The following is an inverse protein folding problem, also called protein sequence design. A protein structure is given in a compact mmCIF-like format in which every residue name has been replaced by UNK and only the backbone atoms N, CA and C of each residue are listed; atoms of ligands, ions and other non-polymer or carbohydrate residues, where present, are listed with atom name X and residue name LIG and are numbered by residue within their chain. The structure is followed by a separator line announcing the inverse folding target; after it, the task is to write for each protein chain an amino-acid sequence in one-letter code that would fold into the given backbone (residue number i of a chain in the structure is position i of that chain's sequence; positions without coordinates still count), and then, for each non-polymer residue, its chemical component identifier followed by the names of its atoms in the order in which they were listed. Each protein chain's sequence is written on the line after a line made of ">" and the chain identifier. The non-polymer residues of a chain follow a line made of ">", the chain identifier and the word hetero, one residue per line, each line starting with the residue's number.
data_IF_853762501049
#
_entry.id   IF_853762501049
#
_cell.length_a   1.000
_cell.length_b   1.000
_cell.length_c   1.000
_cell.angle_alpha   90.00
_cell.angle_beta   90.00
_cell.angle_gamma   90.00
#
_symmetry.space_group_name_H-M   'P 1'
#
loop_
_entity.id
_entity.type
_entity.pdbx_description
1 polymer ?
#
# COMPACT_ATOMS: atom_id res chain seq x y z
N UNK A 1 48.54 -63.91 31.85
CA UNK A 1 48.10 -64.67 30.41
C UNK A 1 46.77 -64.57 30.56
N UNK A 2 46.08 -64.08 29.22
CA UNK A 2 46.41 -63.06 28.41
C UNK A 2 45.02 -62.79 28.26
N UNK A 3 44.85 -61.32 27.76
CA UNK A 3 43.86 -60.81 27.67
C UNK A 3 43.75 -60.68 25.79
N UNK A 4 42.55 -61.53 25.10
CA UNK A 4 42.65 -61.31 23.73
C UNK A 4 41.70 -60.72 23.83
N UNK A 5 42.04 -59.24 23.34
CA UNK A 5 41.10 -57.64 22.94
C UNK A 5 40.75 -58.61 21.59
N UNK A 6 40.21 -58.79 20.94
CA UNK A 6 39.47 -59.33 19.48
C UNK A 6 39.64 -57.81 18.47
N UNK A 7 40.63 -57.25 18.34
CA UNK A 7 40.66 -55.77 17.39
C UNK A 7 39.93 -56.19 16.55
N UNK A 8 38.62 -55.30 16.39
CA UNK A 8 37.47 -55.70 15.21
C UNK A 8 38.40 -54.95 13.71
N UNK A 9 38.89 -55.36 13.23
CA UNK A 9 39.29 -54.66 12.11
C UNK A 9 38.67 -54.43 11.12
N UNK A 10 38.64 -52.96 11.23
CA UNK A 10 38.08 -52.48 9.96
C UNK A 10 37.37 -52.98 8.31
N UNK A 11 36.37 -53.24 8.19
CA UNK A 11 36.15 -53.29 6.90
C UNK A 11 35.95 -52.99 5.85
N UNK A 12 37.38 -52.56 5.27
CA UNK A 12 38.19 -52.08 3.96
C UNK A 12 37.26 -52.47 3.00
N UNK A 13 36.78 -50.86 2.33
CA UNK A 13 36.56 -51.53 0.80
C UNK A 13 38.15 -52.31 -0.49
N UNK A 14 37.52 -52.48 -1.25
CA UNK A 14 38.97 -53.16 -2.49
C UNK A 14 39.95 -52.43 -2.69
N UNK A 15 40.01 -50.64 -2.40
CA UNK A 15 41.28 -49.91 -2.76
C UNK A 15 41.86 -49.53 -0.65
N UNK A 16 41.59 -50.32 -0.06
CA UNK A 16 42.13 -50.37 1.19
C UNK A 16 41.14 -49.18 2.26
N UNK A 17 40.30 -48.25 1.76
CA UNK A 17 39.98 -47.59 2.59
C UNK A 17 38.83 -47.83 3.90
N UNK A 18 38.73 -47.50 4.63
CA UNK A 18 37.70 -47.34 5.97
C UNK A 18 36.34 -47.75 5.22
N UNK A 19 35.48 -48.97 4.95
CA UNK A 19 34.43 -48.34 4.53
C UNK A 19 32.96 -47.59 4.95
N UNK A 20 33.34 -46.88 6.59
CA UNK A 20 33.02 -45.58 6.88
C UNK A 20 33.33 -44.18 5.90
N UNK A 21 34.04 -44.12 5.96
CA UNK A 21 34.93 -42.87 5.24
C UNK A 21 34.19 -42.99 3.67
N UNK A 22 34.53 -44.04 3.12
CA UNK A 22 34.09 -44.39 1.63
C UNK A 22 32.61 -44.03 1.42
N UNK A 23 31.66 -44.61 2.32
CA UNK A 23 30.34 -44.45 2.04
C UNK A 23 29.82 -43.02 3.12
N UNK A 24 30.35 -42.08 3.79
CA UNK A 24 29.92 -40.88 3.77
C UNK A 24 30.44 -39.95 2.82
N UNK A 25 31.71 -40.41 1.63
CA UNK A 25 31.97 -39.18 1.00
C UNK A 25 31.27 -39.33 -0.14
N UNK A 26 30.55 -40.89 -0.66
CA UNK A 26 29.49 -41.32 -1.80
C UNK A 26 28.27 -40.63 -1.26
N UNK A 27 27.68 -41.24 0.48
CA UNK A 27 26.69 -40.07 1.12
C UNK A 27 26.42 -38.98 0.69
N UNK A 28 27.54 -37.93 0.90
CA UNK A 28 27.93 -36.11 0.84
C UNK A 28 27.85 -36.26 -0.93
N UNK A 29 28.38 -36.89 -1.67
CA UNK A 29 28.06 -37.21 -3.10
C UNK A 29 26.59 -36.91 -3.65
N UNK A 30 26.01 -37.58 -3.03
CA UNK A 30 24.35 -38.30 -3.20
C UNK A 30 23.70 -37.12 -2.79
N UNK A 31 23.98 -36.61 -1.46
CA UNK A 31 22.93 -35.68 -1.12
C UNK A 31 23.47 -33.93 -1.79
N UNK A 32 24.74 -33.80 -2.13
CA UNK A 32 24.69 -32.64 -3.25
C UNK A 32 24.14 -32.25 -4.21
N UNK A 33 24.40 -33.63 -4.88
CA UNK A 33 23.36 -33.80 -6.31
C UNK A 33 21.87 -34.04 -6.34
N UNK A 34 21.16 -34.31 -4.95
CA UNK A 34 19.78 -34.62 -4.35
C UNK A 34 19.48 -32.84 -4.28
N UNK A 35 20.22 -32.39 -3.82
CA UNK A 35 19.98 -30.98 -2.97
C UNK A 35 20.25 -30.07 -4.77
N UNK A 36 21.26 -30.41 -5.37
CA UNK A 36 21.30 -29.69 -6.66
C UNK A 36 20.69 -29.97 -7.43
N UNK A 37 19.74 -31.10 -7.60
CA UNK A 37 18.30 -31.31 -7.94
C UNK A 37 16.75 -30.35 -7.71
N UNK A 38 16.79 -30.32 -6.16
CA UNK A 38 15.98 -30.08 -5.27
C UNK A 38 15.68 -28.67 -5.42
N UNK A 39 17.29 -28.20 -5.40
CA UNK A 39 17.38 -26.30 -5.40
C UNK A 39 16.79 -25.55 -6.18
N UNK A 40 16.66 -25.96 -7.76
CA UNK A 40 15.91 -24.55 -8.80
C UNK A 40 14.85 -24.84 -8.12
N UNK A 41 13.63 -25.91 -8.32
CA UNK A 41 12.80 -25.87 -7.60
C UNK A 41 12.25 -25.03 -6.47
N UNK A 42 13.29 -24.95 -5.53
CA UNK A 42 13.06 -24.69 -4.08
C UNK A 42 13.47 -23.28 -4.08
N UNK A 43 14.59 -22.42 -5.10
CA UNK A 43 14.96 -21.20 -5.61
C UNK A 43 13.38 -20.48 -5.90
N UNK A 44 12.81 -21.49 -7.13
CA UNK A 44 11.50 -20.52 -7.43
C UNK A 44 10.86 -20.75 -6.49
N UNK A 45 10.17 -21.63 -5.96
CA UNK A 45 9.35 -21.42 -4.59
C UNK A 45 9.65 -20.31 -4.11
N UNK A 46 10.85 -20.00 -3.43
CA UNK A 46 11.54 -18.64 -3.02
C UNK A 46 10.85 -17.55 -3.42
N UNK A 47 11.36 -17.24 -4.60
CA UNK A 47 11.26 -15.96 -5.33
C UNK A 47 10.14 -15.65 -5.50
N UNK A 48 9.04 -16.90 -5.98
CA UNK A 48 7.68 -16.62 -6.62
C UNK A 48 6.61 -16.47 -4.71
N UNK A 49 7.22 -17.14 -3.92
CA UNK A 49 6.62 -16.66 -2.47
C UNK A 49 6.97 -15.29 -1.98
N UNK A 50 7.78 -15.17 -1.69
CA UNK A 50 8.78 -14.24 -0.85
C UNK A 50 9.10 -12.89 -1.28
N UNK A 51 9.02 -12.97 -2.61
CA UNK A 51 9.10 -11.28 -3.59
C UNK A 51 7.74 -10.99 -3.45
N UNK A 52 6.47 -11.50 -3.70
CA UNK A 52 5.50 -10.88 -3.85
C UNK A 52 5.11 -10.55 -2.23
N UNK A 53 5.61 -11.63 -1.22
CA UNK A 53 5.00 -10.67 0.17
C UNK A 53 6.11 -10.47 0.88
N UNK A 54 7.12 -9.71 0.14
CA UNK A 54 7.71 -8.36 0.75
C UNK A 54 7.80 -7.60 -0.37
N UNK A 55 6.86 -7.44 -0.89
CA UNK A 55 6.40 -6.11 -1.95
C UNK A 55 5.28 -5.90 -1.27
N UNK A 56 4.24 -6.79 -0.93
CA UNK A 56 3.06 -6.82 -0.31
C UNK A 56 3.36 -5.93 1.19
N UNK A 57 4.45 -6.33 2.05
CA UNK A 57 4.72 -5.84 2.77
C UNK A 57 5.29 -4.23 3.07
N UNK A 58 6.04 -4.21 2.16
CA UNK A 58 6.73 -2.73 2.03
C UNK A 58 5.51 -1.79 1.28
N UNK A 59 4.21 -2.44 0.61
CA UNK A 59 3.26 -1.36 0.38
C UNK A 59 2.36 -1.49 1.33
N UNK A 60 2.52 -1.55 2.36
CA UNK A 60 1.69 -1.82 3.70
C UNK A 60 1.64 -0.55 4.37
N UNK A 61 3.41 -0.17 4.49
CA UNK A 61 3.79 0.82 5.03
C UNK A 61 3.69 2.01 4.10
N UNK A 62 3.49 2.71 3.04
CA UNK A 62 3.61 3.56 1.90
C UNK A 62 1.90 4.16 1.83
N UNK A 63 2.41 5.87 2.66
CA UNK A 63 1.45 6.80 2.77
C UNK A 63 1.55 8.05 2.13
N UNK A 64 2.28 7.32 1.43
CA UNK A 64 2.54 8.72 0.36
C UNK A 64 1.62 9.62 -0.67
N UNK A 65 0.49 9.06 -0.61
CA UNK A 65 -0.84 10.21 -1.12
C UNK A 65 -1.18 10.95 -0.65
N UNK A 66 -1.28 10.68 0.92
CA UNK A 66 -1.73 12.08 2.12
C UNK A 66 -0.66 12.88 1.75
N UNK A 67 0.70 12.42 1.46
CA UNK A 67 1.77 13.67 1.73
C UNK A 67 1.54 14.27 0.35
N UNK A 68 1.33 14.01 -0.55
CA UNK A 68 1.49 14.70 -1.71
C UNK A 68 -0.03 15.50 -1.64
N UNK A 69 -0.86 14.96 -1.11
CA UNK A 69 -2.45 15.58 -0.89
C UNK A 69 -2.02 17.02 0.03
N UNK A 70 -1.42 16.64 1.28
CA UNK A 70 -1.26 17.82 2.24
C UNK A 70 0.43 18.51 1.95
N UNK A 71 0.92 18.56 0.99
CA UNK A 71 2.35 19.07 0.88
C UNK A 71 2.54 20.01 1.85
N UNK A 72 1.92 21.38 1.07
CA UNK A 72 2.06 22.33 1.71
C UNK A 72 1.97 22.81 3.74
N UNK A 73 1.08 21.48 3.82
CA UNK A 73 0.30 21.93 5.41
C UNK A 73 1.85 20.87 6.07
N UNK A 74 2.14 19.86 5.72
CA UNK A 74 3.62 18.30 6.22
C UNK A 74 4.96 19.83 6.09
N UNK A 75 4.96 20.50 5.61
CA UNK A 75 6.53 21.42 5.09
C UNK A 75 6.22 22.17 6.27
N UNK A 76 5.41 22.48 7.06
CA UNK A 76 4.58 23.50 7.71
C UNK A 76 4.67 23.21 9.07
N UNK A 77 4.46 22.08 9.39
CA UNK A 77 4.15 20.97 10.03
C UNK A 77 4.79 20.69 11.34
N UNK A 78 5.83 20.93 11.43
CA UNK A 78 7.39 20.63 12.43
C UNK A 78 7.11 21.90 12.84
N UNK A 79 7.05 23.33 12.84
CA UNK A 79 7.11 24.52 13.79
C UNK A 79 5.80 24.56 14.39
N UNK A 80 4.89 23.84 14.25
CA UNK A 80 3.71 23.69 15.44
C UNK A 80 4.18 22.83 16.61
N UNK A 81 3.78 23.46 17.95
CA UNK A 81 3.83 22.79 19.55
C UNK A 81 3.09 21.81 19.24
N UNK A 82 2.05 21.49 18.90
CA UNK A 82 0.76 20.32 18.95
C UNK A 82 0.24 20.32 20.58
N UNK A 83 0.64 21.58 21.21
CA UNK A 83 -0.33 21.54 22.09
C UNK A 83 -1.81 22.11 22.09
N UNK A 84 -1.66 23.40 21.26
CA UNK A 84 -2.96 24.05 21.14
C UNK A 84 -3.61 23.91 20.15
N UNK A 85 -4.63 25.01 19.39
CA UNK A 85 -5.04 24.62 17.60
C UNK A 85 -3.51 25.45 16.70
N UNK A 86 -3.64 25.07 16.27
CA UNK A 86 -2.50 25.81 14.96
C UNK A 86 -2.53 27.12 15.00
N UNK A 87 -1.62 27.89 14.33
CA UNK A 87 -2.04 29.58 13.39
C UNK A 87 -2.58 29.55 12.63
N UNK A 88 -2.63 30.62 11.92
CA UNK A 88 -3.30 30.71 10.56
C UNK A 88 -2.70 30.72 9.59
N UNK A 89 -1.03 30.36 9.79
CA UNK A 89 -0.69 29.77 8.28
C UNK A 89 -0.75 28.06 8.33
N UNK A 90 -0.74 27.53 9.20
CA UNK A 90 -1.57 25.93 8.98
C UNK A 90 -2.79 25.64 8.81
N UNK A 91 -3.75 26.78 8.92
CA UNK A 91 -5.14 26.70 8.59
C UNK A 91 -4.99 27.15 6.83
N UNK A 92 -4.26 28.04 6.32
CA UNK A 92 -4.29 28.34 5.36
C UNK A 92 -3.57 27.52 4.59
N UNK A 93 -2.81 26.34 5.13
CA UNK A 93 -1.70 25.46 4.01
C UNK A 93 -3.10 24.52 3.63
N UNK A 94 -3.64 24.16 4.92
CA UNK A 94 -4.72 23.01 5.13
C UNK A 94 -5.71 23.52 4.18
N UNK A 95 -6.45 24.75 4.05
CA UNK A 95 -7.46 25.32 2.77
C UNK A 95 -7.18 25.35 1.70
N UNK A 96 -5.49 25.53 1.15
CA UNK A 96 -4.77 25.24 -0.14
C UNK A 96 -4.51 24.31 -0.54
N UNK A 97 -4.00 23.19 0.08
CA UNK A 97 -3.94 22.17 -0.42
C UNK A 97 -4.75 21.17 -0.52
N UNK A 98 -5.96 21.74 -0.13
CA UNK A 98 -7.47 20.88 0.19
C UNK A 98 -8.68 21.47 -1.05
N UNK A 99 -8.60 22.59 -1.82
CA UNK A 99 -8.94 23.46 -2.73
C UNK A 99 -8.30 23.66 -3.82
N UNK A 100 -7.01 23.43 -4.30
CA UNK A 100 -6.50 24.25 -5.22
C UNK A 100 -5.66 23.26 -6.10
N UNK A 101 -5.29 23.11 -7.05
CA UNK A 101 -4.95 22.05 -8.02
C UNK A 101 -3.27 22.56 -8.22
N UNK A 102 -3.24 23.66 -7.65
CA UNK A 102 -1.56 24.52 -7.63
C UNK A 102 -0.55 23.59 -7.41
N UNK A 103 -0.90 22.61 -6.25
CA UNK A 103 0.32 21.70 -6.03
C UNK A 103 1.04 20.56 -6.85
N UNK A 104 -0.09 20.16 -7.85
CA UNK A 104 0.03 19.39 -9.31
C UNK A 104 1.38 20.53 -10.34
N UNK A 105 0.62 21.64 -10.38
CA UNK A 105 1.67 22.59 -11.22
C UNK A 105 2.83 23.22 -10.88
N UNK A 106 2.95 23.54 -9.56
CA UNK A 106 4.43 23.78 -8.82
C UNK A 106 4.81 22.78 -8.91
N UNK A 107 6.35 23.26 -9.81
CA UNK A 107 7.47 22.41 -9.41
C UNK A 107 8.27 21.94 -8.21
N UNK A 108 8.61 20.54 -8.02
CA UNK A 108 9.32 20.16 -6.77
C UNK A 108 8.80 20.23 -5.84
N UNK A 109 7.15 19.99 -5.97
CA UNK A 109 6.04 20.68 -4.76
C UNK A 109 6.04 19.23 -3.73
N UNK A 110 6.64 18.57 -3.68
CA UNK A 110 6.60 17.25 -2.41
C UNK A 110 7.45 17.20 -1.48
N UNK A 111 7.12 16.24 -0.39
CA UNK A 111 7.97 15.97 0.62
C UNK A 111 8.74 17.15 1.25
N UNK A 112 10.18 17.52 1.25
CA UNK A 112 10.84 18.53 1.82
C UNK A 112 11.07 19.21 0.77
N UNK A 113 10.67 19.22 -0.56
CA UNK A 113 10.99 19.98 -1.22
C UNK A 113 10.35 21.36 -1.85
N UNK A 114 9.13 21.24 -1.04
CA UNK A 114 7.94 22.16 -1.17
C UNK A 114 8.76 23.35 -0.50
N UNK A 115 8.76 24.54 -0.95
CA UNK A 115 9.00 25.40 -0.56
C UNK A 115 7.53 26.53 -0.23
N UNK A 116 7.80 26.57 1.38
CA UNK A 116 5.97 26.80 1.64
C UNK A 116 5.86 28.74 1.56
N UNK A 117 7.15 29.61 0.92
CA UNK A 117 7.29 30.48 0.65
C UNK A 117 6.88 31.12 -0.80
N UNK A 118 6.47 29.78 -1.36
CA UNK A 118 6.55 30.30 -2.77
C UNK A 118 5.10 30.68 -3.04
N UNK A 119 4.86 32.32 -3.79
CA UNK A 119 3.48 32.51 -4.12
C UNK A 119 2.35 32.33 -4.79
N UNK A 120 2.98 31.39 -5.86
CA UNK A 120 2.32 30.49 -6.52
C UNK A 120 1.16 29.52 -5.83
N UNK A 121 1.44 29.11 -4.57
CA UNK A 121 0.33 29.13 -3.83
C UNK A 121 -0.62 29.93 -3.49
N UNK A 122 -0.83 31.22 -3.63
CA UNK A 122 -1.85 32.03 -3.56
C UNK A 122 -2.92 32.36 -4.73
N UNK A 123 -2.48 32.03 -6.08
CA UNK A 123 -2.64 32.34 -7.04
C UNK A 123 -3.97 31.41 -7.23
N UNK A 124 -5.12 32.31 -7.65
CA UNK A 124 -6.66 31.48 -7.64
C UNK A 124 -6.76 31.04 -9.12
N UNK A 125 -6.96 30.00 -9.73
CA UNK A 125 -7.69 29.72 -10.74
C UNK A 125 -9.16 29.72 -10.59
N UNK A 126 -9.19 30.49 -11.50
CA UNK A 126 -11.19 30.79 -12.04
C UNK A 126 -11.62 29.24 -12.30
N UNK A 127 -12.48 28.91 -11.59
CA UNK A 127 -13.14 27.78 -12.07
C UNK A 127 -13.59 27.84 -13.41
N UNK A 128 -14.37 28.32 -13.58
CA UNK A 128 -14.92 28.94 -15.42
C UNK A 128 -13.70 29.01 -16.11
N UNK A 129 -12.66 29.61 -16.26
CA UNK A 129 -11.85 29.79 -16.86
C UNK A 129 -11.41 31.31 -16.78
N UNK A 130 -10.69 32.55 -17.67
CA UNK A 130 -9.91 31.90 -18.58
C UNK A 130 -8.81 31.56 -17.56
N UNK A 131 -7.91 30.11 -18.15
CA UNK A 131 -6.95 29.51 -17.60
C UNK A 131 -5.55 29.48 -17.86
N UNK A 132 -5.44 29.43 -18.96
CA UNK A 132 -4.00 29.76 -19.44
C UNK A 132 -3.13 30.72 -18.29
N UNK A 133 -3.32 32.30 -18.70
CA UNK A 133 -3.06 32.96 -18.07
C UNK A 133 -2.78 32.51 -16.77
N UNK A 134 -4.09 32.61 -15.61
CA UNK A 134 -3.91 32.03 -14.57
C UNK A 134 -2.95 30.85 -14.04
N UNK A 135 -2.61 29.35 -15.16
CA UNK A 135 -1.93 28.93 -15.08
C UNK A 135 -0.46 29.36 -15.11
N UNK A 136 0.05 30.19 -16.33
CA UNK A 136 1.15 30.13 -16.04
C UNK A 136 1.64 31.70 -14.97
N UNK A 137 0.91 32.35 -14.78
CA UNK A 137 1.31 32.93 -13.21
C UNK A 137 1.57 31.99 -11.62
N UNK A 138 0.67 30.79 -12.05
CA UNK A 138 1.52 29.71 -10.61
C UNK A 138 2.75 29.45 -11.35
N UNK A 139 2.84 29.06 -12.57
CA UNK A 139 4.25 28.76 -12.52
C UNK A 139 4.76 28.96 -14.40
N UNK A 140 5.48 29.80 -14.13
CA UNK A 140 5.50 30.11 -15.79
C UNK A 140 6.15 29.49 -16.58
N UNK A 141 6.91 28.09 -16.22
CA UNK A 141 6.75 26.96 -17.31
C UNK A 141 6.25 26.97 -18.01
N UNK A 142 4.71 26.91 -17.86
CA UNK A 142 4.01 26.16 -18.56
C UNK A 142 3.41 27.42 -19.52
N UNK A 143 4.32 28.18 -19.66
CA UNK A 143 3.90 29.35 -21.34
C UNK A 143 5.26 28.55 -22.47
N UNK A 144 5.96 27.89 -22.05
CA UNK A 144 7.46 27.19 -23.02
C UNK A 144 6.24 26.02 -23.41
N UNK A 145 6.89 25.89 -24.88
CA UNK A 145 6.07 24.83 -25.53
C UNK A 145 6.98 23.35 -24.97
N UNK A 146 8.23 23.39 -24.57
CA UNK A 146 9.25 22.09 -23.93
C UNK A 146 8.32 21.71 -22.77
N UNK A 147 7.41 22.13 -21.72
CA UNK A 147 6.77 21.68 -20.66
C UNK A 147 6.10 20.70 -20.92
N UNK A 148 5.34 20.83 -22.23
CA UNK A 148 3.96 20.27 -22.90
C UNK A 148 4.12 18.86 -23.86
N UNK A 149 5.59 19.14 -24.14
CA UNK A 149 6.46 18.08 -24.65
C UNK A 149 6.48 16.50 -24.37
N UNK A 150 6.66 16.53 -23.45
CA UNK A 150 6.58 15.17 -22.41
C UNK A 150 5.45 14.74 -22.90
N UNK A 151 4.30 15.44 -22.28
CA UNK A 151 2.58 14.82 -22.37
C UNK A 151 2.32 14.50 -24.04
N UNK A 152 2.37 15.52 -24.90
CA UNK A 152 1.90 15.53 -26.17
C UNK A 152 3.14 13.99 -26.95
N UNK A 153 4.38 13.77 -26.20
CA UNK A 153 5.02 12.52 -26.55
C UNK A 153 4.26 10.63 -26.64
N UNK A 154 3.48 11.30 -24.93
CA UNK A 154 2.40 10.26 -24.66
C UNK A 154 1.35 9.89 -25.70
N UNK A 155 0.90 10.88 -26.31
CA UNK A 155 -0.18 11.34 -27.03
C UNK A 155 0.05 10.39 -28.39
N UNK A 156 1.45 11.17 -29.44
CA UNK A 156 1.63 11.00 -30.52
C UNK A 156 1.86 9.47 -30.32
N UNK A 157 2.39 8.68 -29.21
CA UNK A 157 2.98 7.05 -29.34
C UNK A 157 1.64 6.24 -29.49
N UNK A 158 0.63 6.56 -29.18
CA UNK A 158 -1.18 6.10 -29.83
C UNK A 158 -0.93 6.32 -31.04
N UNK A 159 -0.66 6.97 -31.98
CA UNK A 159 -1.23 7.55 -33.40
C UNK A 159 0.20 6.88 -34.03
N UNK A 160 1.26 6.76 -33.77
CA UNK A 160 2.18 5.82 -34.39
C UNK A 160 1.24 4.19 -34.72
N UNK A 161 0.42 3.34 -34.20
CA UNK A 161 0.68 2.80 -34.07
C UNK A 161 -0.79 2.35 -35.10
N UNK A 162 -0.66 1.06 -36.06
CA UNK A 162 -1.17 0.94 -37.40
C UNK A 162 -2.30 -0.05 -36.91
N UNK A 163 -2.23 -1.03 -35.98
CA UNK A 163 -3.13 -2.05 -35.43
C UNK A 163 -4.17 -1.06 -34.75
N UNK A 164 -5.42 -1.15 -35.16
CA UNK A 164 -6.82 -0.05 -34.49
C UNK A 164 -7.13 -1.07 -33.15
N UNK A 165 -7.12 -2.34 -32.93
CA UNK A 165 -7.46 -2.34 -31.82
C UNK A 165 -6.61 -2.39 -30.86
N UNK A 166 -5.17 -2.57 -31.05
CA UNK A 166 -4.06 -2.22 -30.26
C UNK A 166 -4.05 -0.64 -30.20
N UNK A 167 -4.22 -0.36 -31.11
CA UNK A 167 -4.02 1.44 -31.01
C UNK A 167 -5.54 1.78 -29.36
N UNK A 168 -6.70 1.42 -29.90
CA UNK A 168 -7.67 1.39 -28.90
C UNK A 168 -7.12 1.00 -27.31
N UNK A 169 -6.39 -0.52 -27.02
CA UNK A 169 -5.71 -0.35 -26.04
C UNK A 169 -4.81 0.90 -25.18
N UNK A 170 -4.20 1.16 -26.44
CA UNK A 170 -2.77 2.25 -25.93
C UNK A 170 -3.42 3.49 -25.92
N UNK A 171 -4.61 4.08 -26.66
CA UNK A 171 -5.14 5.19 -26.15
C UNK A 171 -5.66 5.26 -24.99
N UNK A 172 -6.42 4.28 -24.43
CA UNK A 172 -7.06 3.92 -22.98
C UNK A 172 -5.79 4.48 -22.39
N UNK A 173 -4.36 3.39 -22.41
CA UNK A 173 -3.77 3.53 -21.37
C UNK A 173 -2.89 4.84 -21.50
N UNK A 174 -2.20 5.67 -22.30
CA UNK A 174 -2.23 6.72 -22.81
C UNK A 174 -2.85 7.66 -21.62
N UNK A 175 -4.35 7.85 -21.60
CA UNK A 175 -4.82 8.70 -20.92
C UNK A 175 -4.62 8.28 -19.43
N UNK A 176 -4.48 7.41 -18.99
CA UNK A 176 -4.15 6.89 -17.56
C UNK A 176 -2.37 7.42 -17.27
N UNK A 177 -1.90 7.24 -18.71
CA UNK A 177 0.02 7.85 -18.12
C UNK A 177 0.13 9.11 -18.34
N UNK A 178 -0.62 9.87 -18.98
CA UNK A 178 -0.96 11.25 -19.00
C UNK A 178 -1.09 12.16 -17.39
N UNK A 179 -2.26 11.42 -17.32
CA UNK A 179 -2.62 11.77 -15.42
C UNK A 179 -1.43 11.35 -14.59
N UNK A 180 -0.89 10.14 -14.28
CA UNK A 180 0.35 9.88 -13.72
C UNK A 180 1.63 10.31 -14.19
N UNK A 181 1.71 11.08 -15.08
CA UNK A 181 3.06 12.08 -15.37
C UNK A 181 2.73 13.49 -14.50
N UNK A 182 1.46 13.93 -14.50
CA UNK A 182 1.10 15.00 -13.60
C UNK A 182 0.71 15.05 -12.35
N UNK A 183 0.41 13.81 -11.91
CA UNK A 183 -0.40 13.71 -10.50
C UNK A 183 0.08 11.87 -9.61
N UNK A 184 -0.07 11.91 -8.51
CA UNK A 184 0.27 10.83 -8.02
C UNK A 184 -0.27 9.07 -8.24
N UNK A 185 -1.52 9.58 -9.03
CA UNK A 185 -2.51 8.79 -9.02
C UNK A 185 -2.47 7.87 -10.57
N UNK A 186 -1.95 6.99 -10.10
CA UNK A 186 -2.07 5.81 -11.19
C UNK A 186 -3.30 5.50 -11.69
N UNK A 187 -4.16 5.45 -11.08
CA UNK A 187 -6.04 5.14 -11.58
C UNK A 187 -6.69 6.05 -11.83
N UNK A 188 -6.34 7.29 -12.42
CA UNK A 188 -7.16 8.75 -13.04
C UNK A 188 -6.50 8.60 -14.35
N UNK A 189 -7.76 9.24 -15.05
CA UNK A 189 -7.78 9.51 -15.89
C UNK A 189 -7.96 11.07 -16.95
N UNK A 190 -6.83 11.55 -17.31
CA UNK A 190 -6.68 12.55 -17.94
C UNK A 190 -7.12 12.58 -19.48
N UNK A 191 -8.38 12.49 -20.06
CA UNK A 191 -9.25 12.33 -21.21
C UNK A 191 -9.35 13.40 -21.92
N UNK A 192 -9.26 14.33 -21.15
CA UNK A 192 -9.83 15.76 -21.82
C UNK A 192 -8.24 16.27 -22.31
N UNK A 193 -7.29 16.33 -21.19
CA UNK A 193 -6.38 16.87 -22.19
C UNK A 193 -5.38 15.44 -22.91
N UNK A 194 -5.86 14.56 -23.27
CA UNK A 194 -5.66 13.60 -24.10
C UNK A 194 -5.93 14.24 -25.74
N UNK A 195 -7.60 14.59 -25.79
CA UNK A 195 -7.86 14.83 -26.58
C UNK A 195 -7.50 16.51 -27.36
N UNK A 196 -7.28 17.37 -26.13
CA UNK A 196 -6.53 18.64 -26.44
C UNK A 196 -5.05 18.51 -26.86
N UNK A 197 -4.30 17.38 -26.65
CA UNK A 197 -2.96 17.80 -26.81
C UNK A 197 -2.90 16.63 -28.16
N UNK A 198 -4.43 16.25 -28.63
CA UNK A 198 -4.00 15.44 -29.94
C UNK A 198 -4.08 16.78 -31.19
N UNK A 199 -4.91 17.63 -31.11
CA UNK A 199 -5.55 18.92 -31.72
C UNK A 199 -3.67 19.57 -31.77
N UNK A 200 -3.19 19.70 -30.90
CA UNK A 200 -1.72 20.66 -30.49
C UNK A 200 -1.05 20.54 -31.75
N UNK A 201 0.01 21.07 -32.24
CA UNK A 201 0.94 21.23 -33.25
C UNK A 201 2.11 21.03 -32.71
N UNK A 202 2.40 21.13 -31.53
CA UNK A 202 3.27 21.04 -30.89
C UNK A 202 4.82 21.86 -30.95
N UNK A 203 4.19 22.96 -31.37
CA UNK A 203 5.49 23.67 -31.75
C UNK A 203 5.45 24.89 -30.52
N UNK A 204 4.08 25.29 -30.31
CA UNK A 204 3.99 26.94 -29.78
C UNK A 204 3.59 26.79 -28.35
N UNK A 205 2.81 27.35 -27.45
CA UNK A 205 2.19 27.38 -26.11
C UNK A 205 1.22 27.06 -26.60
N UNK A 206 0.65 25.64 -25.88
CA UNK A 206 -1.14 25.80 -26.35
C UNK A 206 -2.10 26.42 -26.48
N UNK A 207 -3.36 26.21 -26.99
CA UNK A 207 -4.68 27.32 -27.08
C UNK A 207 -5.38 27.24 -25.60
N UNK A 208 -6.13 27.82 -25.33
CA UNK A 208 -7.30 28.47 -24.07
C UNK A 208 -7.58 26.93 -23.63
N UNK A 209 -8.11 26.05 -24.99
CA UNK A 209 -8.80 24.37 -24.52
C UNK A 209 -7.54 24.16 -24.03
N UNK A 210 -6.76 23.87 -24.45
CA UNK A 210 -5.68 23.03 -23.89
C UNK A 210 -5.54 22.95 -22.40
N UNK A 211 -5.37 24.40 -21.90
CA UNK A 211 -5.21 24.58 -20.41
C UNK A 211 -6.65 24.34 -19.73
N UNK A 212 -7.75 25.10 -20.35
CA UNK A 212 -8.92 24.24 -19.84
C UNK A 212 -9.08 22.95 -19.47
N UNK A 213 -8.71 21.80 -20.66
CA UNK A 213 -8.61 20.78 -20.87
C UNK A 213 -7.58 20.05 -19.53
N UNK A 214 -6.48 20.93 -19.16
CA UNK A 214 -5.14 20.25 -17.94
C UNK A 214 -6.20 20.80 -16.59
N UNK A 215 -6.28 21.77 -16.52
CA UNK A 215 -7.32 22.13 -15.36
C UNK A 215 -8.55 21.30 -15.02
N UNK A 216 -9.25 21.14 -15.83
CA UNK A 216 -10.42 20.19 -15.66
C UNK A 216 -10.26 18.65 -14.97
N UNK A 217 -9.05 17.88 -15.86
CA UNK A 217 -8.66 16.79 -15.27
C UNK A 217 -7.71 16.95 -14.18
N UNK A 218 -6.99 17.72 -14.11
CA UNK A 218 -6.60 18.08 -12.89
C UNK A 218 -7.10 17.96 -11.50
N UNK A 219 -8.32 18.83 -11.83
CA UNK A 219 -9.39 19.17 -10.83
C UNK A 219 -9.85 18.29 -10.52
N UNK A 220 -9.97 16.81 -11.53
CA UNK A 220 -10.69 15.37 -11.24
C UNK A 220 -10.03 15.02 -10.69
N UNK A 221 -8.67 14.92 -10.95
CA UNK A 221 -7.58 13.75 -10.00
C UNK A 221 -7.20 14.56 -8.87
N UNK A 222 -7.63 15.55 -8.15
CA UNK A 222 -7.63 16.46 -7.01
C UNK A 222 -8.63 15.59 -6.02
N UNK A 223 -9.96 15.17 -6.59
CA UNK A 223 -11.28 15.20 -5.57
C UNK A 223 -10.90 13.41 -5.43
N UNK A 224 -10.73 12.73 -6.74
CA UNK A 224 -9.98 11.22 -6.39
C UNK A 224 -8.96 11.15 -5.47
N UNK A 225 -7.04 11.96 -5.36
CA UNK A 225 -6.64 11.95 -4.55
C UNK A 225 -7.45 12.41 -2.85
N UNK A 226 -8.24 13.45 -2.89
CA UNK A 226 -8.60 13.34 -1.88
C UNK A 226 -9.71 13.13 -0.72
N UNK A 227 -10.32 11.94 -1.87
CA UNK A 227 -11.53 10.95 -1.60
C UNK A 227 -10.36 9.71 -0.77
N UNK A 228 -9.44 9.67 -1.47
CA UNK A 228 -8.11 8.22 -0.71
C UNK A 228 -7.42 8.52 0.50
N UNK A 229 -7.07 10.03 -0.20
CA UNK A 229 -6.42 10.81 1.58
C UNK A 229 -7.49 10.64 2.50
N UNK A 230 -8.80 11.09 2.39
CA UNK A 230 -9.61 11.36 3.24
C UNK A 230 -9.91 9.99 4.00
N UNK A 231 -9.76 8.74 3.25
CA UNK A 231 -10.39 7.36 3.89
C UNK A 231 -9.20 6.90 5.01
N UNK A 232 -7.52 7.35 4.11
CA UNK A 232 -6.67 7.14 5.02
C UNK A 232 -6.65 7.83 6.43
N UNK A 233 -6.69 8.92 6.22
CA UNK A 233 -6.93 9.95 7.54
C UNK A 233 -7.81 9.43 8.54
N UNK A 234 -9.26 9.06 8.00
CA UNK A 234 -10.11 8.55 9.03
C UNK A 234 -9.92 6.86 9.33
N UNK A 235 -8.64 6.22 9.49
CA UNK A 235 -8.20 5.34 9.87
C UNK A 235 -7.23 5.94 11.38
N UNK A 236 -6.96 7.07 10.98
CA UNK A 236 -6.36 7.26 12.29
C UNK A 236 -7.07 7.73 13.49
N UNK A 237 -8.14 9.05 12.43
CA UNK A 237 -8.79 9.11 13.46
C UNK A 237 -10.09 9.43 12.78
N UNK A 238 -11.05 8.61 13.48
CA UNK A 238 -13.00 8.30 12.68
C UNK A 238 -13.45 9.86 12.80
N UNK A 239 -14.06 10.51 11.51
CA UNK A 239 -14.67 11.09 11.51
C UNK A 239 -13.83 12.39 9.88
N UNK A 240 -12.87 12.20 10.08
CA UNK A 240 -11.79 12.70 8.83
C UNK A 240 -12.80 13.02 7.68
N UNK A 241 -13.52 11.69 7.27
CA UNK A 241 -13.78 11.67 5.66
C UNK A 241 -15.23 12.50 5.62
N UNK A 242 -15.85 12.97 6.71
CA UNK A 242 -17.00 13.86 6.98
C UNK A 242 -16.75 15.03 6.94
N UNK A 243 -15.72 15.02 7.94
CA UNK A 243 -14.85 16.56 7.94
C UNK A 243 -14.84 16.97 6.40
N UNK A 244 -13.95 16.39 5.75
CA UNK A 244 -13.04 16.85 4.67
C UNK A 244 -14.32 16.95 3.20
N UNK A 245 -14.85 15.92 3.67
CA UNK A 245 -16.44 16.52 2.61
C UNK A 245 -17.14 17.45 3.11
N UNK A 246 -17.50 17.93 3.83
CA UNK A 246 -18.67 18.86 4.53
C UNK A 246 -17.44 20.27 3.80
N UNK A 247 -16.64 20.00 4.52
CA UNK A 247 -15.69 21.07 4.16
C UNK A 247 -15.08 21.77 2.37
N UNK A 248 -14.93 20.38 1.62
CA UNK A 248 -14.72 20.72 0.09
C UNK A 248 -15.82 21.46 -0.27
N UNK A 249 -17.62 21.04 0.07
CA UNK A 249 -18.45 21.42 -0.07
C UNK A 249 -19.04 23.29 -0.38
N UNK A 250 -17.98 23.54 1.10
CA UNK A 250 -18.32 24.97 1.42
C UNK A 250 -17.54 26.14 1.22
N UNK A 251 -15.93 25.45 1.53
CA UNK A 251 -15.02 26.07 1.49
C UNK A 251 -14.76 27.05 -0.18
N UNK A 252 -15.73 26.45 -0.99
CA UNK A 252 -16.34 27.60 -2.27
C UNK A 252 -16.55 28.99 -2.09
N UNK A 253 -16.60 28.85 -0.58
CA UNK A 253 -17.73 30.60 -0.15
C UNK A 253 -16.88 31.61 1.19
N UNK A 254 -15.45 30.36 1.30
CA UNK A 254 -14.72 31.07 2.21
C UNK A 254 -13.53 32.30 1.02
N UNK A 255 -13.88 33.63 1.09
CA UNK A 255 -13.33 34.67 0.47
C UNK A 255 -12.55 35.26 0.99
N UNK A 256 -11.36 34.78 1.61
CA UNK A 256 -9.67 34.48 2.13
C UNK A 256 -9.46 34.60 3.12
N UNK A 257 -8.58 35.24 3.88
CA UNK A 257 -7.99 35.27 4.82
C UNK A 257 -9.22 36.23 5.96
N UNK A 258 -9.20 35.65 7.57
CA UNK A 258 -9.04 34.52 8.25
C UNK A 258 -9.71 32.87 8.30
N UNK A 259 -8.64 32.32 7.44
CA UNK A 259 -9.24 31.03 7.34
C UNK A 259 -9.83 29.98 8.80
N UNK A 260 -9.32 30.16 9.62
CA UNK A 260 -9.14 29.46 11.36
C UNK A 260 -10.29 29.58 11.79
N UNK A 261 -11.14 30.74 11.46
CA UNK A 261 -12.33 30.95 12.11
C UNK A 261 -13.51 30.90 10.70
N UNK A 262 -12.78 30.88 9.57
CA UNK A 262 -13.79 30.51 8.54
C UNK A 262 -14.10 28.91 8.46
N UNK A 263 -13.09 28.13 8.49
CA UNK A 263 -12.88 26.74 8.72
C UNK A 263 -13.96 26.07 9.35
N UNK A 264 -13.28 26.86 10.76
CA UNK A 264 -13.87 26.69 12.19
C UNK A 264 -15.89 26.88 12.14
N UNK A 265 -16.16 27.61 11.57
CA UNK A 265 -17.73 28.09 11.26
C UNK A 265 -18.13 27.12 10.28
N UNK A 266 -17.29 26.32 9.37
CA UNK A 266 -17.80 26.01 8.16
C UNK A 266 -18.13 24.53 8.79
N UNK A 267 -17.22 24.22 9.76
CA UNK A 267 -17.45 22.35 11.02
C UNK A 267 -16.93 23.04 11.69
N UNK A 268 -17.33 22.67 12.92
CA UNK A 268 -17.05 22.97 14.26
C UNK A 268 -15.57 21.91 14.35
N UNK A 269 -15.46 20.85 13.56
CA UNK A 269 -14.36 19.47 14.12
C UNK A 269 -13.08 20.76 13.63
N UNK A 270 -13.04 21.39 12.87
CA UNK A 270 -11.66 22.00 12.31
C UNK A 270 -11.01 23.29 13.91
N UNK A 271 -12.03 23.19 14.86
CA UNK A 271 -11.30 23.33 16.07
C UNK A 271 -10.97 22.05 17.50
N UNK A 272 -11.03 21.32 16.99
CA UNK A 272 -10.94 20.07 17.56
C UNK A 272 -9.52 19.58 17.81
N UNK A 273 -8.68 20.17 18.04
CA UNK A 273 -7.09 19.29 18.52
C UNK A 273 -7.04 18.38 18.41
N UNK A 274 -7.93 17.06 18.49
CA UNK A 274 -7.62 16.18 17.95
C UNK A 274 -7.24 15.88 16.73
N UNK A 275 -8.30 16.30 16.07
CA UNK A 275 -8.25 16.15 14.41
C UNK A 275 -6.66 16.81 14.37
N UNK A 276 -6.05 17.69 13.99
CA UNK A 276 -4.38 18.06 14.17
C UNK A 276 -3.66 17.66 14.34
N UNK A 277 -3.79 16.92 15.61
CA UNK A 277 -2.49 15.94 15.95
C UNK A 277 -2.81 15.15 15.82
N UNK A 278 -3.44 14.33 14.84
CA UNK A 278 -3.86 12.67 14.28
C UNK A 278 -3.38 12.77 13.05
N UNK A 279 -2.85 14.28 12.36
CA UNK A 279 -1.75 14.58 11.27
C UNK A 279 -0.30 14.13 11.31
N UNK A 280 -0.09 13.73 12.40
CA UNK A 280 1.49 13.81 12.88
C UNK A 280 1.75 12.66 12.48
N UNK A 281 1.16 11.51 12.70
CA UNK A 281 1.17 10.09 12.67
C UNK A 281 1.39 10.09 11.11
N UNK A 282 0.67 10.69 9.90
CA UNK A 282 1.02 10.60 8.36
C UNK A 282 1.96 11.67 7.55
N UNK A 283 2.08 12.64 8.56
CA UNK A 283 3.49 13.29 8.12
C UNK A 283 4.80 12.83 7.56
N UNK A 284 4.84 11.19 7.56
CA UNK A 284 5.80 11.13 6.89
C UNK A 284 5.23 10.10 5.41
N UNK A 285 6.15 10.07 4.54
CA UNK A 285 5.54 8.91 3.81
C UNK A 285 5.57 7.77 3.70
N UNK A 286 6.38 7.23 4.86
CA UNK A 286 6.39 5.59 5.23
C UNK A 286 5.89 6.02 6.39
N UNK A 287 5.28 4.80 7.05
CA UNK A 287 4.66 3.78 8.30
C UNK A 287 4.44 3.08 9.05
N UNK A 288 5.32 3.25 9.73
CA UNK A 288 5.04 1.54 10.84
C UNK A 288 3.66 1.20 11.82
N UNK A 289 2.99 2.42 11.51
CA UNK A 289 1.56 2.49 12.78
C UNK A 289 0.27 1.55 11.87
N UNK A 290 0.73 1.00 10.55
CA UNK A 290 -0.26 -0.53 10.48
C UNK A 290 0.37 -1.63 10.90
N UNK A 291 1.53 -2.43 11.31
CA UNK A 291 2.15 -2.79 11.89
C UNK A 291 1.78 -2.47 13.68
N UNK A 292 2.44 -1.52 14.17
CA UNK A 292 1.63 -1.53 15.64
C UNK A 292 0.37 -1.27 15.42
N UNK A 293 -0.27 -1.27 15.19
CA UNK A 293 -2.19 -1.55 14.68
C UNK A 293 -2.34 -3.23 14.94
N UNK A 294 -1.43 -4.19 14.30
CA UNK A 294 -1.64 -5.29 14.50
C UNK A 294 -1.56 -6.02 15.73
N UNK A 295 -0.67 -4.87 16.43
CA UNK A 295 0.14 -5.76 18.25
C UNK A 295 -0.87 -4.45 18.99
N UNK A 296 -2.41 -4.29 18.33
CA UNK A 296 -2.90 -3.24 19.37
C UNK A 296 -2.01 -1.95 19.89
N UNK A 297 -1.44 -1.66 19.50
CA UNK A 297 -0.50 -0.23 19.44
C UNK A 297 -0.82 0.64 18.56
N UNK A 298 -0.46 2.52 18.95
CA UNK A 298 -0.27 3.52 18.07
C UNK A 298 0.68 4.19 17.81
N UNK A 299 0.97 5.04 17.47
CA UNK A 299 2.03 6.29 17.43
C UNK A 299 1.23 7.02 18.47
N UNK A 300 1.36 8.21 19.73
CA UNK A 300 1.15 9.51 20.05
C UNK A 300 0.99 10.66 19.02
N UNK A 301 0.88 11.61 19.65
CA UNK A 301 1.41 12.80 19.31
C UNK A 301 2.56 13.38 19.34
N UNK A 302 3.44 12.74 20.40
CA UNK A 302 4.66 13.15 20.62
C UNK A 302 5.76 11.40 19.39
N UNK A 303 5.00 11.00 18.89
CA UNK A 303 5.41 9.64 17.86
C UNK A 303 5.89 8.55 18.88
N UNK A 304 5.72 8.71 20.33
CA UNK A 304 5.40 7.59 21.38
C UNK A 304 4.59 6.21 20.48
N UNK A 305 5.09 5.18 20.74
CA UNK A 305 4.63 3.84 21.05
C UNK A 305 3.35 3.18 22.38
N UNK A 306 2.28 3.88 22.29
CA UNK A 306 1.07 3.92 23.05
C UNK A 306 0.46 2.72 23.07
N UNK A 307 -0.38 1.88 23.60
CA UNK A 307 -1.33 1.15 23.50
C UNK A 307 -2.78 1.66 23.26
N UNK A 308 -3.52 0.95 22.08
CA UNK A 308 -4.75 1.70 21.39
C UNK A 308 -6.23 1.85 22.96
N UNK A 309 -6.92 2.58 22.54
CA UNK A 309 -7.97 2.30 23.43
C UNK A 309 -8.71 1.21 23.63
N UNK A 310 -9.27 0.93 24.28
CA UNK A 310 -9.61 -0.50 24.94
C UNK A 310 -10.61 -1.07 23.86
N UNK A 311 -11.80 -0.39 23.36
CA UNK A 311 -12.40 -0.75 22.16
C UNK A 311 -11.66 -0.92 21.14
N UNK A 312 -10.78 -0.67 20.76
CA UNK A 312 -10.14 -1.04 19.44
C UNK A 312 -8.82 -2.44 19.64
N UNK A 313 -8.51 -2.48 20.86
CA UNK A 313 -7.40 -3.48 21.55
C UNK A 313 -8.16 -4.93 21.44
N UNK A 314 -8.26 -5.77 19.77
CA UNK A 314 -8.59 -6.69 19.26
C UNK A 314 -7.85 -7.67 18.66
N UNK A 315 -6.64 -7.06 18.27
CA UNK A 315 -5.55 -7.95 17.35
C UNK A 315 -4.82 -8.82 18.06
N UNK A 316 -4.54 -8.60 19.28
CA UNK A 316 -3.61 -9.42 19.98
C UNK A 316 -3.89 -10.37 21.05
N UNK A 317 -5.58 -10.42 20.89
CA UNK A 317 -6.19 -11.49 21.75
C UNK A 317 -6.59 -12.08 20.73
N UNK A 318 -6.66 -12.05 19.73
CA UNK A 318 -7.36 -12.77 18.35
C UNK A 318 -6.13 -13.93 18.10
N UNK A 319 -4.75 -13.04 17.85
CA UNK A 319 -3.30 -13.80 18.19
C UNK A 319 -3.68 -15.26 18.74
N UNK A 320 -3.19 -14.73 19.99
CA UNK A 320 -3.67 -15.60 21.03
C UNK A 320 -4.62 -16.58 21.29
N UNK A 321 -5.79 -16.46 20.86
CA UNK A 321 -6.94 -17.56 20.60
C UNK A 321 -6.54 -18.39 19.26
N UNK A 322 -6.55 -17.19 18.48
CA UNK A 322 -6.04 -18.67 17.12
C UNK A 322 -4.57 -19.51 17.44
N UNK A 323 -3.54 -18.84 18.02
CA UNK A 323 -2.21 -19.68 18.42
C UNK A 323 -2.75 -20.85 19.26
N UNK A 324 -3.52 -20.72 20.26
CA UNK A 324 -3.89 -21.17 21.34
C UNK A 324 -5.02 -22.30 20.81
N UNK A 325 -5.68 -22.10 20.01
CA UNK A 325 -6.97 -23.65 19.53
C UNK A 325 -5.72 -24.49 18.52
N UNK A 326 -5.15 -23.59 17.60
CA UNK A 326 -3.78 -24.80 16.63
C UNK A 326 -3.14 -25.73 17.45
N UNK A 327 -2.80 -24.77 18.36
CA UNK A 327 -1.65 -25.83 19.57
C UNK A 327 -2.69 -26.99 20.00
N UNK A 328 -3.66 -26.69 20.85
CA UNK A 328 -5.06 -27.78 20.96
C UNK A 328 -4.94 -28.29 20.12
N UNK A 329 -5.60 -27.97 18.61
CA UNK A 329 -5.78 -29.18 17.78
C UNK A 329 -4.89 -30.01 17.46
N UNK A 330 -3.57 -29.36 16.91
CA UNK A 330 -2.44 -30.02 17.10
C UNK A 330 -1.62 -31.08 18.03
N UNK A 331 -1.80 -31.11 19.26
CA UNK A 331 -1.86 -31.65 20.34
C UNK A 331 -2.66 -32.93 20.45
N UNK A 332 -3.91 -32.32 20.34
CA UNK A 332 -5.21 -33.57 20.07
C UNK A 332 -5.06 -34.08 18.90
N UNK A 333 -4.86 -34.01 18.10
CA UNK A 333 -4.40 -34.70 16.78
C UNK A 333 -3.26 -35.61 16.66
N UNK A 334 -2.24 -35.12 17.38
CA UNK A 334 -1.33 -35.86 17.48
C UNK A 334 -1.50 -37.31 18.86
N UNK A 335 -1.97 -36.67 19.65
CA UNK A 335 -2.12 -37.91 20.78
C UNK A 335 -3.67 -38.93 19.92
N UNK A 336 -4.41 -38.69 18.99
CA UNK A 336 -5.32 -39.30 18.83
C UNK A 336 -4.46 -39.99 17.50
N UNK A 337 -4.11 -39.62 16.63
CA UNK A 337 -3.50 -40.21 15.50
C UNK A 337 -2.15 -40.96 15.67
N UNK A 338 -1.47 -41.06 16.70
CA UNK A 338 -0.30 -41.79 16.95
C UNK A 338 -0.80 -43.46 17.29
N UNK A 339 -1.87 -43.45 18.17
CA UNK A 339 -2.75 -45.08 18.67
C UNK A 339 -3.13 -45.71 17.52
N UNK A 340 -4.15 -44.76 17.02
CA UNK A 340 -4.68 -45.09 15.27
C UNK A 340 -3.74 -45.21 14.48
N UNK A 341 -3.07 -44.69 14.29
CA UNK A 341 -1.82 -45.31 12.97
C UNK A 341 -1.26 -46.64 13.70
N UNK A 342 -0.49 -46.90 14.79
CA UNK A 342 0.03 -47.84 15.47
C UNK A 342 -1.11 -49.02 15.14
N UNK A 343 -2.33 -48.31 15.97
CA UNK A 343 -3.48 -49.72 15.44
C UNK A 343 -3.74 -50.41 14.01
N UNK A 344 -3.92 -48.98 12.93
CA UNK A 344 -3.97 -49.98 11.90
C UNK A 344 -2.78 -50.46 11.19
N UNK A 345 -1.42 -50.02 11.68
CA UNK A 345 -0.67 -50.92 11.20
C UNK A 345 -0.36 -52.06 11.55
N UNK A 346 -1.12 -52.50 12.77
CA UNK A 346 -1.02 -54.07 13.23
C UNK A 346 -2.11 -55.01 13.13
N UNK A 347 -3.54 -54.28 12.57
CA UNK A 347 -4.68 -55.35 11.97
C UNK A 347 -4.75 -55.81 11.11
N UNK A 348 -5.31 -56.71 10.68
CA UNK A 348 -5.38 -57.13 9.72
C UNK A 348 -6.61 -56.51 8.36
N UNK A 349 -5.75 -56.92 7.23
CA UNK A 349 -5.96 -55.82 6.29
C UNK A 349 -7.51 -55.52 5.93
N UNK A 350 -8.79 -56.57 6.45
CA UNK A 350 -10.17 -55.81 6.28
C UNK A 350 -10.93 -55.06 7.00
N UNK A 351 -10.18 -55.34 8.55
CA UNK A 351 -10.37 -54.65 9.65
C UNK A 351 -9.66 -52.66 9.58
N UNK A 352 -8.51 -52.98 9.12
CA UNK A 352 -7.69 -51.72 8.29
C UNK A 352 -8.07 -51.20 7.77
N UNK A 353 -8.88 -51.51 6.13
CA UNK A 353 -9.43 -50.63 5.14
C UNK A 353 -10.76 -50.42 5.63
N UNK A 354 -11.77 -50.89 6.37
CA UNK A 354 -12.46 -49.77 7.29
C UNK A 354 -12.27 -48.81 8.10
N UNK A 355 -11.93 -49.29 8.96
CA UNK A 355 -11.06 -47.90 9.88
C UNK A 355 -10.62 -46.94 8.61
N UNK A 356 -9.81 -46.73 7.59
CA UNK A 356 -8.91 -45.83 7.02
C UNK A 356 -10.12 -45.23 6.24
N UNK A 357 -11.51 -46.22 6.10
CA UNK A 357 -12.38 -44.96 5.18
C UNK A 357 -13.25 -44.23 6.51
N UNK A 358 -13.62 -44.45 7.52
CA UNK A 358 -14.16 -44.15 8.98
C UNK A 358 -13.06 -42.54 9.05
N UNK A 359 -11.99 -42.70 9.11
CA UNK A 359 -10.92 -41.52 9.11
C UNK A 359 -11.33 -40.76 7.73
N UNK A 360 -11.31 -41.23 6.61
CA UNK A 360 -11.18 -40.28 5.55
C UNK A 360 -12.49 -39.84 5.26
N UNK A 361 -13.45 -40.16 5.65
CA UNK A 361 -15.16 -39.94 5.36
C UNK A 361 -15.37 -38.52 5.48
N UNK A 362 -14.96 -37.80 6.90
CA UNK A 362 -14.70 -36.44 6.94
C UNK A 362 -14.31 -35.41 6.14
N UNK A 363 -13.63 -35.85 5.33
CA UNK A 363 -12.97 -35.42 3.96
C UNK A 363 -13.60 -35.09 2.87
N UNK A 364 -14.47 -35.97 3.16
CA UNK A 364 -15.59 -36.05 1.87
C UNK A 364 -17.05 -35.23 2.13
N UNK A 365 -17.22 -34.57 3.06
CA UNK A 365 -18.33 -33.86 3.69
C UNK A 365 -17.86 -32.52 3.46
N UNK A 366 -18.99 -31.39 3.18
CA UNK A 366 -18.47 -30.04 3.01
C UNK A 366 -18.45 -29.67 4.25
N UNK A 367 -17.52 -28.76 4.84
CA UNK A 367 -17.39 -28.25 5.43
C UNK A 367 -18.55 -27.22 6.00
N UNK A 368 -19.14 -26.67 5.14
CA UNK A 368 -20.63 -25.92 6.16
C UNK A 368 -21.75 -27.09 6.41
N UNK A 369 -21.71 -28.54 5.78
CA UNK A 369 -22.77 -28.94 6.56
C UNK A 369 -22.01 -29.44 7.98
N UNK A 370 -20.85 -29.97 8.20
CA UNK A 370 -19.81 -29.71 9.83
C UNK A 370 -20.55 -29.20 10.19
N UNK A 371 -20.42 -27.61 9.89
CA UNK A 371 -20.12 -26.57 11.17
C UNK A 371 -21.92 -26.29 11.26
N UNK A 372 -22.55 -26.70 10.39
CA UNK A 372 -24.21 -26.56 10.44
C UNK A 372 -25.07 -27.52 11.91
N UNK A 373 -23.66 -29.12 11.10
CA UNK A 373 -24.50 -29.86 12.35
C UNK A 373 -24.14 -29.80 13.58
N UNK A 374 -23.25 -28.94 13.77
CA UNK A 374 -22.35 -28.62 15.28
C UNK A 374 -23.58 -27.46 15.95
N UNK A 375 -23.97 -26.80 14.73
CA UNK A 375 -24.67 -25.12 15.30
C UNK A 375 -26.06 -25.99 15.85
N UNK A 376 -26.71 -26.65 15.29
CA UNK A 376 -27.61 -26.91 15.58
C UNK A 376 -27.84 -28.35 16.60
N UNK A 377 -26.69 -28.89 17.58
CA UNK A 377 -26.12 -30.10 18.24
C UNK A 377 -26.39 -29.26 19.62
#
# INVERSE_FOLDING_TARGET
>A
MANTTAVSAPILTADGTPLKVSLQRSLRRNKLRALGLVLPAFLFLLVVFILPIGNLLTRSVDDTLINQQLPLTFSLFDHWDRQELPDETLFQAVYLDLTTVNKFLIKDNTGTRVDPTDPAWLYQIPSKGPYKNAMIEVDPRWREANTWLPLKSIVEQVFREQDPERRKRLQQRAAFNLCTALTPLTNARCSRLFTALQEWDGQSTPDEAAFAALYKDLNSAQKILTGKSSTRMNYEQPGWKGLIRTSLRKFKKIEGPPYREAMIKVNKRWGDLVFWQSLVAMQKPQTMGYYLNSLDRRFDVDKNIVMQSAERRVYVMLWWRTLLVSLIVTVGCLLLAYPVSHLLATLPLKYANLLMICVLMPFWTSLLVRIVAWMVM
#
